data_IF_662457534757
#
_entry.id   IF_662457534757
#
_cell.length_a   1.000
_cell.length_b   1.000
_cell.length_c   1.000
_cell.angle_alpha   90.00
_cell.angle_beta   90.00
_cell.angle_gamma   90.00
#
_symmetry.space_group_name_H-M   'P 1'
#
loop_
_entity.id
_entity.type
_entity.pdbx_description
1 polymer ?
#
# COMPACT_ATOMS: atom_id res chain seq x y z
N UNK A 1 2.59 -7.78 39.43
CA UNK A 1 3.48 -6.62 38.53
C UNK A 1 3.16 -6.63 37.11
N UNK A 2 2.58 -5.48 36.64
CA UNK A 2 1.80 -5.51 35.72
C UNK A 2 3.29 -5.15 34.30
N UNK A 3 3.79 -6.32 33.69
CA UNK A 3 5.13 -6.58 32.70
C UNK A 3 4.45 -5.05 31.95
N UNK A 4 5.38 -4.26 31.68
CA UNK A 4 4.82 -3.09 30.42
C UNK A 4 5.66 -3.24 29.42
N UNK A 5 4.88 -4.09 28.50
CA UNK A 5 5.26 -4.12 27.28
C UNK A 5 5.75 -2.87 26.03
N UNK A 6 6.60 -2.62 25.96
CA UNK A 6 6.75 -1.41 25.07
C UNK A 6 6.82 -2.05 23.90
N UNK A 7 6.45 -0.71 22.51
CA UNK A 7 6.79 -0.88 21.46
C UNK A 7 7.52 0.31 20.60
N UNK A 8 9.10 -0.70 20.04
CA UNK A 8 9.80 0.14 19.75
C UNK A 8 10.30 0.00 18.20
N UNK A 9 10.24 0.87 17.35
CA UNK A 9 10.84 1.09 15.94
C UNK A 9 12.44 0.77 16.32
N UNK A 10 12.81 0.32 15.71
CA UNK A 10 14.01 0.07 15.21
C UNK A 10 14.47 -0.09 13.92
N UNK A 11 15.02 1.20 13.72
CA UNK A 11 15.71 1.77 12.56
C UNK A 11 16.91 0.73 11.75
N UNK A 12 16.59 -0.14 10.59
CA UNK A 12 17.37 -0.29 10.05
C UNK A 12 17.74 -0.06 8.53
N UNK A 13 19.03 -0.21 8.11
CA UNK A 13 19.35 0.47 6.54
C UNK A 13 18.50 -0.87 5.95
N UNK A 14 17.43 -0.51 4.80
CA UNK A 14 16.78 -1.43 3.73
C UNK A 14 16.95 -1.26 2.29
N UNK A 15 17.68 -1.52 1.63
CA UNK A 15 17.85 -1.84 0.43
C UNK A 15 17.12 -1.85 -0.55
N UNK A 16 16.44 -3.09 -0.54
CA UNK A 16 15.59 -3.81 -0.99
C UNK A 16 14.11 -2.92 -1.62
N UNK A 17 13.64 -2.87 -2.78
CA UNK A 17 12.33 -1.53 -3.06
C UNK A 17 11.43 -3.01 -3.64
N UNK A 18 10.02 -2.60 -3.49
CA UNK A 18 9.15 -3.28 -4.02
C UNK A 18 7.92 -1.98 -4.28
N UNK A 19 7.15 -2.86 -5.12
CA UNK A 19 5.82 -1.77 -5.60
C UNK A 19 4.70 -2.63 -4.75
N UNK A 20 3.71 -1.97 -3.96
CA UNK A 20 2.56 -2.81 -3.35
C UNK A 20 1.13 -2.57 -4.05
N UNK A 21 0.52 -3.14 -4.02
CA UNK A 21 -0.92 -3.27 -4.61
C UNK A 21 -1.77 -3.91 -3.73
N UNK A 22 -3.03 -2.98 -3.52
CA UNK A 22 -4.04 -2.95 -2.63
C UNK A 22 -4.96 -3.69 -3.31
N UNK A 23 -5.80 -4.86 -3.30
CA UNK A 23 -6.67 -5.65 -4.31
C UNK A 23 -7.84 -5.61 -3.68
N UNK A 24 -8.87 -5.52 -4.52
CA UNK A 24 -10.70 -5.07 -3.97
C UNK A 24 -10.99 -7.21 -3.81
N UNK A 25 -10.19 -7.79 -3.14
CA UNK A 25 -10.10 -8.95 -2.53
C UNK A 25 -9.81 -9.33 -1.63
N UNK A 26 -10.13 -10.61 -0.90
CA UNK A 26 -9.58 -11.01 0.18
C UNK A 26 -8.55 -12.28 -0.20
N UNK A 27 -7.11 -12.35 -0.38
CA UNK A 27 -6.52 -13.33 -0.51
C UNK A 27 -6.19 -14.33 0.94
N UNK A 28 -6.49 -15.67 0.93
CA UNK A 28 -6.15 -16.24 1.89
C UNK A 28 -5.24 -16.67 2.77
N UNK A 29 -3.83 -16.59 1.55
CA UNK A 29 -2.42 -17.26 1.62
C UNK A 29 -1.96 -15.71 1.77
N UNK A 30 -1.11 -16.52 2.93
CA UNK A 30 0.13 -15.32 2.94
C UNK A 30 1.29 -15.71 2.92
N UNK A 31 1.95 -15.58 1.88
CA UNK A 31 3.27 -16.01 1.53
C UNK A 31 4.36 -15.49 0.39
N UNK A 32 4.83 -16.14 -0.31
CA UNK A 32 5.41 -15.66 -1.76
C UNK A 32 4.98 -16.45 -2.87
N UNK A 33 4.11 -15.78 -3.54
CA UNK A 33 3.72 -16.37 -5.10
C UNK A 33 4.25 -15.47 -6.50
N UNK A 34 3.43 -16.94 -7.11
CA UNK A 34 3.67 -16.25 -8.95
C UNK A 34 2.58 -16.21 -9.70
N UNK A 35 1.31 -16.38 -8.77
CA UNK A 35 -0.16 -16.10 -9.00
C UNK A 35 -0.38 -14.54 -9.77
N UNK A 36 0.87 -13.64 -9.75
CA UNK A 36 0.26 -12.50 -9.54
C UNK A 36 1.36 -11.66 -10.54
N UNK A 37 2.50 -12.40 -11.24
CA UNK A 37 3.35 -11.60 -11.76
C UNK A 37 3.34 -11.21 -12.83
N UNK A 38 2.18 -11.59 -13.97
CA UNK A 38 1.68 -10.58 -15.31
C UNK A 38 0.47 -9.89 -14.73
N UNK A 39 0.02 -10.19 -13.35
CA UNK A 39 -1.01 -9.01 -13.37
C UNK A 39 -1.06 -7.94 -12.71
N UNK A 40 -0.06 -7.22 -13.15
CA UNK A 40 0.07 -5.60 -12.29
C UNK A 40 1.16 -4.86 -13.30
N UNK A 41 1.33 -5.10 -14.54
CA UNK A 41 1.98 -4.57 -15.63
C UNK A 41 1.36 -3.70 -16.12
N UNK A 42 1.30 -2.20 -16.63
CA UNK A 42 0.67 -1.01 -16.60
C UNK A 42 0.43 -1.10 -18.31
N UNK A 43 -1.09 -1.23 -18.59
CA UNK A 43 -1.22 -1.39 -19.74
C UNK A 43 -0.69 -0.15 -20.12
N UNK A 44 -0.65 0.22 -21.02
CA UNK A 44 -0.09 1.55 -22.22
C UNK A 44 -1.17 1.90 -22.72
N UNK A 45 -2.03 0.66 -23.28
CA UNK A 45 -2.79 0.65 -24.61
C UNK A 45 -4.07 0.94 -24.24
N UNK A 46 -4.71 1.56 -23.15
CA UNK A 46 -5.99 1.24 -23.13
C UNK A 46 -6.51 2.29 -23.58
N UNK A 47 -7.33 1.61 -24.70
CA UNK A 47 -8.72 2.47 -25.39
C UNK A 47 -9.45 3.42 -25.67
N UNK A 48 -9.62 3.44 -23.78
CA UNK A 48 -10.59 4.05 -23.04
C UNK A 48 -9.77 5.40 -22.84
N UNK A 49 -10.62 5.99 -23.36
CA UNK A 49 -10.26 7.81 -22.51
C UNK A 49 -10.92 7.49 -20.90
N UNK A 50 -11.71 6.99 -20.44
CA UNK A 50 -12.32 7.04 -19.33
C UNK A 50 -10.96 6.59 -18.51
N UNK A 51 -10.13 5.70 -18.74
CA UNK A 51 -9.05 5.15 -17.79
C UNK A 51 -7.58 5.81 -18.13
N UNK A 52 -7.61 6.84 -18.63
CA UNK A 52 -6.21 7.82 -19.56
C UNK A 52 -5.44 8.03 -17.53
N UNK A 53 -4.02 6.79 -17.79
CA UNK A 53 -3.23 7.06 -16.26
C UNK A 53 -3.73 6.13 -15.37
N UNK A 54 -5.03 5.56 -15.48
CA UNK A 54 -5.11 4.18 -14.36
C UNK A 54 -4.72 3.37 -14.74
N UNK A 55 -4.64 2.07 -13.77
CA UNK A 55 -3.78 0.45 -13.73
C UNK A 55 -4.26 0.02 -13.94
N UNK A 56 -4.91 -0.64 -15.34
CA UNK A 56 -5.98 -1.82 -15.59
C UNK A 56 -5.41 -3.23 -15.69
N UNK A 57 -6.28 -4.12 -14.43
CA UNK A 57 -5.64 -5.28 -14.42
C UNK A 57 -6.44 -6.07 -14.29
N UNK A 58 -6.99 -7.81 -14.31
CA UNK A 58 -7.90 -9.05 -13.68
C UNK A 58 -6.96 -9.60 -13.08
N UNK A 59 -7.37 -9.68 -11.98
CA UNK A 59 -7.51 -10.69 -10.64
C UNK A 59 -8.31 -11.53 -10.71
N UNK A 60 -7.97 -13.22 -11.09
CA UNK A 60 -8.92 -14.14 -11.12
C UNK A 60 -10.21 -14.02 -12.11
N UNK A 61 -9.95 -13.61 -12.99
CA UNK A 61 -10.38 -13.09 -14.20
C UNK A 61 -11.55 -12.20 -14.21
N UNK A 62 -11.95 -11.04 -13.44
CA UNK A 62 -12.39 -9.62 -12.88
C UNK A 62 -11.45 -8.51 -13.26
N UNK A 63 -12.11 -7.75 -14.20
CA UNK A 63 -11.25 -6.43 -14.23
C UNK A 63 -10.97 -5.88 -12.92
N UNK A 64 -10.09 -5.54 -12.41
CA UNK A 64 -9.73 -3.84 -11.41
C UNK A 64 -8.57 -3.25 -11.98
N UNK A 65 -9.28 -1.69 -11.62
CA UNK A 65 -8.71 -0.58 -12.09
C UNK A 65 -8.03 0.18 -10.66
N UNK A 66 -6.96 0.59 -10.95
CA UNK A 66 -5.75 0.91 -9.96
C UNK A 66 -5.33 2.42 -10.41
N UNK A 67 -4.97 3.39 -8.86
CA UNK A 67 -4.52 4.33 -9.03
C UNK A 67 -3.68 4.04 -8.11
N UNK A 68 -2.09 5.55 -8.31
CA UNK A 68 -1.15 5.50 -7.30
C UNK A 68 -1.47 6.31 -5.82
N UNK A 69 -1.19 5.75 -5.05
CA UNK A 69 -1.46 6.61 -3.80
C UNK A 69 0.20 7.40 -3.40
N UNK A 70 0.35 8.43 -3.79
CA UNK A 70 0.74 9.37 -4.22
C UNK A 70 1.51 10.15 -2.49
N UNK A 71 2.98 10.35 -1.80
CA UNK A 71 3.42 10.17 -0.94
C UNK A 71 4.37 11.02 -1.02
N UNK A 72 4.23 12.42 -1.49
CA UNK A 72 5.65 13.52 -2.19
C UNK A 72 6.20 13.49 -0.84
N UNK A 73 5.94 13.49 0.54
CA UNK A 73 6.88 14.24 1.59
C UNK A 73 7.46 12.97 2.48
N UNK A 74 6.88 11.77 2.16
CA UNK A 74 7.13 10.87 3.04
C UNK A 74 8.07 9.71 2.49
N UNK A 75 8.61 8.54 3.15
CA UNK A 75 9.05 7.20 3.05
C UNK A 75 8.33 6.40 3.98
N UNK A 76 7.40 5.56 2.67
CA UNK A 76 7.24 4.20 2.83
C UNK A 76 8.28 3.45 2.92
N UNK A 77 7.63 2.07 3.91
CA UNK A 77 8.01 1.02 4.51
C UNK A 77 7.34 -0.08 4.52
N UNK A 78 7.52 -1.64 4.19
CA UNK A 78 7.25 -2.69 4.98
C UNK A 78 7.98 -3.03 6.32
N UNK A 79 6.79 -3.29 7.04
CA UNK A 79 7.78 -3.40 8.38
C UNK A 79 7.29 -5.18 8.80
N UNK A 80 8.03 -5.79 9.40
CA UNK A 80 7.90 -7.09 10.56
C UNK A 80 8.07 -6.21 11.76
N UNK A 81 7.08 -7.16 12.55
CA UNK A 81 7.02 -7.18 14.02
C UNK A 81 7.77 -8.39 15.06
N UNK A 82 8.42 -8.48 15.94
CA UNK A 82 8.71 -9.73 16.03
C UNK A 82 8.48 -9.65 17.52
N UNK A 83 8.63 -10.09 18.64
CA UNK A 83 8.48 -9.85 20.43
C UNK A 83 10.17 -10.18 20.55
N UNK A 84 10.44 -9.89 21.93
CA UNK A 84 12.08 -9.55 22.29
C UNK A 84 11.77 -10.72 23.54
N UNK A 85 13.49 -10.66 24.05
CA UNK A 85 13.22 -12.50 25.04
C UNK A 85 12.81 -11.89 26.46
N UNK A 86 12.72 -10.19 26.71
CA UNK A 86 11.51 -9.50 27.81
C UNK A 86 10.17 -9.27 27.23
N UNK A 87 9.86 -9.69 26.44
CA UNK A 87 8.15 -9.75 25.07
C UNK A 87 7.88 -8.41 25.18
N UNK A 88 8.94 -7.48 24.49
CA UNK A 88 8.90 -6.28 24.07
C UNK A 88 8.76 -6.08 22.25
N UNK A 89 7.51 -5.56 21.99
CA UNK A 89 7.17 -5.54 20.46
C UNK A 89 8.64 -4.82 19.47
N UNK A 90 8.84 -5.41 19.03
CA UNK A 90 9.85 -4.72 17.81
C UNK A 90 9.24 -4.52 16.16
N UNK A 91 9.62 -3.44 15.71
CA UNK A 91 8.69 -3.11 14.85
C UNK A 91 9.90 -2.82 13.97
N UNK A 92 9.93 -3.51 12.59
CA UNK A 92 11.59 -3.53 11.68
C UNK A 92 11.21 -3.03 10.37
N UNK A 93 11.75 -2.00 10.05
CA UNK A 93 11.91 -2.26 8.64
C UNK A 93 12.30 -3.30 7.53
N UNK A 94 11.59 -3.81 6.62
CA UNK A 94 12.00 -5.02 6.12
C UNK A 94 12.30 -4.54 4.55
N UNK A 95 11.29 -3.88 4.16
CA UNK A 95 11.93 -3.08 2.62
C UNK A 95 11.41 -2.07 2.31
N UNK A 96 11.54 -1.21 1.08
CA UNK A 96 11.37 0.23 1.20
C UNK A 96 9.63 -0.29 0.01
N UNK A 97 9.33 0.68 0.13
CA UNK A 97 8.24 0.98 -0.94
C UNK A 97 8.48 2.00 -1.99
N UNK A 98 8.30 1.63 -3.09
CA UNK A 98 8.21 2.38 -4.11
C UNK A 98 6.96 3.58 -4.57
N UNK A 99 6.39 2.38 -4.90
CA UNK A 99 4.77 2.89 -5.16
C UNK A 99 3.31 2.02 -4.26
N UNK A 100 2.82 2.31 -4.48
CA UNK A 100 1.55 2.30 -3.72
C UNK A 100 0.33 2.16 -4.58
N UNK A 101 -0.06 1.44 -4.74
CA UNK A 101 -1.74 1.45 -5.91
C UNK A 101 -2.28 0.76 -5.33
N UNK A 102 -3.56 1.07 -5.20
CA UNK A 102 -5.18 1.07 -5.03
C UNK A 102 -5.95 0.80 -5.90
N UNK A 103 -6.43 -0.13 -5.82
CA UNK A 103 -7.44 -1.19 -6.94
C UNK A 103 -8.73 -1.18 -6.29
N UNK A 104 -9.67 -1.30 -7.51
CA UNK A 104 -11.35 -1.22 -7.26
C UNK A 104 -11.74 -2.15 -8.60
N UNK A 105 -12.83 -2.66 -8.51
CA UNK A 105 -13.59 -3.47 -9.32
C UNK A 105 -14.09 -2.42 -10.63
N UNK A 106 -14.28 -2.76 -11.53
CA UNK A 106 -14.85 -1.57 -12.63
C UNK A 106 -16.00 -1.87 -12.24
N UNK A 107 -16.72 -0.27 -12.81
CA UNK A 107 -17.96 0.28 -12.16
C UNK A 107 -18.17 0.41 -11.04
N UNK A 108 -16.73 0.87 -10.15
CA UNK A 108 -17.30 1.26 -8.78
C UNK A 108 -16.03 2.50 -8.40
N UNK A 109 -15.25 2.82 -9.61
CA UNK A 109 -14.13 4.17 -9.78
C UNK A 109 -14.36 5.31 -9.03
N UNK A 110 -15.21 5.34 -8.98
CA UNK A 110 -15.94 6.93 -7.92
C UNK A 110 -15.49 6.40 -6.44
N UNK A 111 -15.44 5.09 -5.80
CA UNK A 111 -15.53 4.51 -4.11
C UNK A 111 -13.94 5.09 -4.36
N UNK A 112 -12.66 4.55 -5.33
CA UNK A 112 -11.26 4.53 -5.70
C UNK A 112 -11.07 6.19 -5.12
N UNK A 113 -11.61 6.91 -6.27
CA UNK A 113 -11.65 8.20 -6.35
C UNK A 113 -12.10 8.82 -5.34
N UNK A 114 -12.84 8.57 -4.13
CA UNK A 114 -13.28 9.25 -3.03
C UNK A 114 -12.48 8.75 -2.08
N UNK A 115 -12.19 7.73 -1.56
CA UNK A 115 -11.13 6.82 -0.92
C UNK A 115 -9.61 8.01 -1.09
N UNK A 116 -9.28 7.37 -2.12
CA UNK A 116 -8.14 8.55 -2.10
C UNK A 116 -7.92 9.92 -2.22
N UNK A 117 -9.19 10.51 -2.62
CA UNK A 117 -8.83 11.78 -2.07
C UNK A 117 -9.44 12.41 -0.57
N UNK A 118 -10.19 11.63 -0.06
CA UNK A 118 -10.23 11.41 1.80
C UNK A 118 -8.75 11.02 2.42
N UNK A 119 -8.31 10.72 2.28
CA UNK A 119 -7.00 10.17 2.11
C UNK A 119 -5.92 11.34 2.13
N UNK A 120 -6.16 11.86 1.11
CA UNK A 120 -5.09 13.00 0.88
C UNK A 120 -5.43 13.99 1.56
N UNK A 121 -6.93 14.59 1.48
CA UNK A 121 -7.68 15.81 2.67
C UNK A 121 -6.89 15.42 4.38
N UNK A 122 -7.32 13.98 4.64
CA UNK A 122 -6.57 13.64 5.96
C UNK A 122 -5.42 14.14 6.17
N UNK A 123 -4.39 14.09 5.10
CA UNK A 123 -2.80 14.28 5.67
C UNK A 123 -2.46 15.78 5.36
N UNK A 124 -3.32 16.75 4.26
CA UNK A 124 -3.21 17.91 4.30
C UNK A 124 -3.54 18.32 5.78
N UNK A 125 -4.36 17.98 5.82
CA UNK A 125 -5.27 18.25 7.65
C UNK A 125 -4.43 17.92 8.70
N UNK A 126 -3.45 16.99 8.81
CA UNK A 126 -2.58 16.64 9.66
C UNK A 126 -1.25 17.39 9.75
N UNK A 127 -0.83 18.16 8.56
CA UNK A 127 0.46 18.69 8.27
C UNK A 127 0.19 20.03 8.48
N UNK A 128 -1.16 20.80 8.18
CA UNK A 128 -1.57 22.03 8.71
C UNK A 128 -2.00 22.09 10.46
N UNK A 129 -2.41 20.71 10.69
CA UNK A 129 -2.65 21.28 12.29
C UNK A 129 -1.20 20.97 13.50
N UNK A 130 -0.18 20.30 12.71
CA UNK A 130 1.28 20.14 13.28
C UNK A 130 2.27 20.78 12.73
N UNK A 131 2.04 21.87 11.71
CA UNK A 131 2.83 22.92 11.13
C UNK A 131 2.99 23.90 12.72
N UNK A 132 3.68 23.68 13.33
CA UNK A 132 4.56 24.77 14.39
C UNK A 132 5.93 24.88 14.13
#
# INVERSE_FOLDING_TARGET
MVSTTTLTFVPKPVQTRHQVHLVPCKVRYTGPTNEFEDQFIMDENTNDLSHENKHVSYIRGRKVIGESVIFKDSVSYITSSHEDEEGNLLIEPSHKVNDIFDYEREGNEDRLSEELSKFKELRELEALIHEA
#
